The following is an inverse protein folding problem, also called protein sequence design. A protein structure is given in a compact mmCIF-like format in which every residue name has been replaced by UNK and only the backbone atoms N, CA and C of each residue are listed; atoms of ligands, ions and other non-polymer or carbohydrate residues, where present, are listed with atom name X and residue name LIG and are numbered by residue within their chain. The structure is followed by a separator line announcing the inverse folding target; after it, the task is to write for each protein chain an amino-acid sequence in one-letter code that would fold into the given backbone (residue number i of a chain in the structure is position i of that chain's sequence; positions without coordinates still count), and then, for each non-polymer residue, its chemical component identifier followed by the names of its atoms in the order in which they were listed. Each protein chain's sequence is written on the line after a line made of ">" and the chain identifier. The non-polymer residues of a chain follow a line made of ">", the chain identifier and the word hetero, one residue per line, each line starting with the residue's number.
data_IF_471009186822
#
_entry.id   IF_471009186822
#
_cell.length_a   1.000
_cell.length_b   1.000
_cell.length_c   1.000
_cell.angle_alpha   90.00
_cell.angle_beta   90.00
_cell.angle_gamma   90.00
#
_symmetry.space_group_name_H-M   'P 1'
#
loop_
_entity.id
_entity.type
_entity.pdbx_description
1 polymer ?
#
# COMPACT_ATOMS: atom_id res chain seq x y z
N UNK A 1 8.45 18.39 9.11
CA UNK A 1 8.77 17.13 7.41
C UNK A 1 8.13 15.94 7.79
N UNK A 2 8.74 15.55 8.88
CA UNK A 2 8.72 14.06 9.58
C UNK A 2 7.46 13.90 9.38
N UNK A 3 6.60 14.56 10.35
CA UNK A 3 5.06 14.37 10.19
C UNK A 3 4.21 14.31 9.07
N UNK A 4 5.00 15.41 8.56
CA UNK A 4 4.18 15.58 6.96
C UNK A 4 4.05 14.61 6.10
N UNK A 5 5.34 13.36 6.04
CA UNK A 5 5.53 12.12 5.35
C UNK A 5 4.64 11.21 5.77
N UNK A 6 4.51 10.71 7.18
CA UNK A 6 3.68 9.95 7.98
C UNK A 6 2.28 10.37 7.69
N UNK A 7 1.64 11.56 7.76
CA UNK A 7 0.25 11.86 7.27
C UNK A 7 0.18 11.46 5.77
N UNK A 8 0.99 11.68 4.85
CA UNK A 8 0.98 11.14 3.23
C UNK A 8 0.61 10.00 3.24
N UNK A 9 1.62 8.65 4.03
CA UNK A 9 1.81 7.68 3.70
C UNK A 9 0.52 7.23 4.39
N UNK A 10 -0.47 7.72 5.45
CA UNK A 10 -1.34 7.30 5.97
C UNK A 10 -2.43 7.14 5.02
N UNK A 11 -2.61 8.54 4.05
CA UNK A 11 -3.50 8.77 3.29
C UNK A 11 -3.51 8.17 2.39
N UNK A 12 -2.25 7.71 1.88
CA UNK A 12 -1.83 6.89 0.63
C UNK A 12 -2.81 5.46 1.12
N UNK A 13 -2.32 4.99 2.09
CA UNK A 13 -2.68 3.86 2.60
C UNK A 13 -4.40 3.51 2.66
N UNK A 14 -4.95 5.00 3.27
CA UNK A 14 -6.50 4.47 3.14
C UNK A 14 -7.23 4.90 1.51
N UNK A 15 -6.24 5.68 0.59
CA UNK A 15 -6.47 5.51 -1.11
C UNK A 15 -6.52 4.22 -1.18
N UNK A 16 -5.16 3.63 -1.29
CA UNK A 16 -5.18 2.62 -2.07
C UNK A 16 -5.68 0.98 -1.79
N UNK A 17 -6.38 1.03 0.05
CA UNK A 17 -7.60 0.32 0.07
C UNK A 17 -8.41 -0.06 -0.37
N UNK A 18 -9.19 1.76 -0.25
CA UNK A 18 -10.54 2.14 -0.83
C UNK A 18 -10.55 1.93 -2.12
N UNK A 19 -9.35 1.80 -3.28
CA UNK A 19 -9.56 1.94 -4.81
C UNK A 19 -9.42 0.15 -4.85
N UNK A 20 -8.57 -0.28 -4.33
CA UNK A 20 -8.69 -2.04 -4.22
C UNK A 20 -10.31 -2.36 -4.07
N UNK A 21 -10.89 -2.01 -3.17
CA UNK A 21 -12.47 -2.02 -2.39
C UNK A 21 -13.48 -1.93 -3.78
N UNK A 22 -13.28 -0.84 -4.40
CA UNK A 22 -13.75 -0.31 -5.48
C UNK A 22 -13.66 -1.13 -6.90
N UNK A 23 -12.15 -1.71 -7.17
CA UNK A 23 -12.44 -2.51 -8.18
C UNK A 23 -12.96 -4.05 -8.08
N UNK A 24 -12.46 -4.23 -7.01
CA UNK A 24 -13.51 -5.47 -6.44
C UNK A 24 -14.89 -5.01 -6.71
N UNK A 25 -15.45 -4.27 -6.33
CA UNK A 25 -16.94 -4.19 -6.48
C UNK A 25 -17.58 -4.21 -8.14
N UNK A 26 -16.55 -3.48 -8.83
CA UNK A 26 -16.78 -3.49 -10.06
C UNK A 26 -16.20 -4.59 -10.92
N UNK A 27 -16.36 -5.67 -10.47
CA UNK A 27 -16.22 -6.97 -10.86
C UNK A 27 -14.23 -7.40 -11.24
N UNK A 28 -13.30 -5.90 -10.74
CA UNK A 28 -12.02 -6.11 -11.64
C UNK A 28 -11.35 -6.67 -10.25
N UNK A 29 -11.35 -7.99 -9.73
CA UNK A 29 -10.71 -8.82 -8.70
C UNK A 29 -9.13 -8.82 -8.99
N UNK A 30 -8.77 -8.94 -10.03
CA UNK A 30 -7.13 -8.82 -10.40
C UNK A 30 -6.62 -7.45 -10.15
N UNK A 31 -7.63 -6.57 -11.05
CA UNK A 31 -6.87 -5.15 -10.15
C UNK A 31 -6.91 -4.55 -8.40
N UNK A 32 -7.85 -5.46 -8.14
CA UNK A 32 -7.86 -5.33 -6.61
C UNK A 32 -6.58 -5.72 -6.34
N UNK A 33 -7.10 -7.00 -6.25
CA UNK A 33 -5.24 -7.95 -5.79
C UNK A 33 -4.34 -7.39 -6.11
N UNK A 34 -4.01 -6.81 -7.15
CA UNK A 34 -2.68 -5.99 -8.11
C UNK A 34 -2.68 -5.03 -6.76
N UNK A 35 -3.29 -4.29 -6.90
CA UNK A 35 -2.92 -2.82 -5.72
C UNK A 35 -2.46 -3.44 -4.57
N UNK A 36 -3.43 -4.33 -3.77
CA UNK A 36 -3.15 -5.04 -2.23
C UNK A 36 -1.63 -5.61 -2.41
N UNK A 37 -1.08 -6.15 -3.39
CA UNK A 37 -0.03 -6.40 -3.87
C UNK A 37 1.09 -5.18 -3.31
N UNK A 38 0.96 -4.15 -4.55
CA UNK A 38 1.53 -3.36 -4.27
C UNK A 38 1.81 -2.49 -3.08
N UNK A 39 0.30 -2.44 -2.28
CA UNK A 39 0.72 -1.84 -0.84
C UNK A 39 1.85 -2.90 0.18
N UNK A 40 1.38 -4.18 -0.44
CA UNK A 40 2.13 -5.18 0.66
C UNK A 40 4.00 -4.84 0.48
N UNK A 41 3.70 -5.20 -1.36
CA UNK A 41 5.28 -4.85 -1.01
C UNK A 41 5.91 -3.65 -0.75
N UNK A 42 5.64 -2.20 -0.92
CA UNK A 42 5.92 -1.18 -0.61
C UNK A 42 6.32 -0.78 0.85
N UNK A 43 5.08 -1.36 1.63
CA UNK A 43 5.98 -1.93 3.32
C UNK A 43 6.76 -2.77 3.66
N UNK A 44 6.61 -4.27 2.85
CA UNK A 44 7.67 -5.26 2.86
C UNK A 44 9.13 -4.61 2.57
N UNK A 45 8.88 -3.98 1.43
CA UNK A 45 10.47 -3.84 1.23
C UNK A 45 11.00 -3.03 2.14
N UNK A 46 10.98 -2.00 2.82
CA UNK A 46 11.64 -1.16 3.80
C UNK A 46 11.52 -1.88 5.29
N UNK A 47 10.75 -2.70 5.63
CA UNK A 47 10.93 -3.77 6.36
C UNK A 47 12.01 -4.66 6.17
N UNK A 48 12.00 -5.17 4.86
CA UNK A 48 13.13 -6.29 4.78
C UNK A 48 14.25 -5.92 4.73
N UNK A 49 14.76 -4.39 3.98
CA UNK A 49 15.82 -3.75 4.11
C UNK A 49 16.54 -3.25 5.47
N UNK A 50 15.33 -3.00 6.70
CA UNK A 50 15.62 -2.78 7.99
C UNK A 50 15.97 -4.22 8.75
N UNK A 51 15.55 -4.95 8.12
CA UNK A 51 16.44 -6.40 8.92
C UNK A 51 17.64 -7.18 7.88
N UNK A 52 17.50 -7.03 6.86
CA UNK A 52 19.00 -7.40 6.55
C UNK A 52 19.80 -6.26 5.89
N UNK A 53 19.95 -4.81 6.26
CA UNK A 53 20.87 -4.17 5.66
C UNK A 53 21.87 -4.24 7.52
N UNK A 54 22.86 -4.87 7.13
CA UNK A 54 24.20 -4.49 7.99
C UNK A 54 24.04 -3.40 8.92
#
# INVERSE_FOLDING_TARGET
>A
MAYVMIGIALVAGIHAYSYAKALKCSGNTVGAFVVLLFVAASIGLPIYRMITAP
#
